data_IF_675388627577
#
_entry.id   IF_675388627577
#
_cell.length_a   1.000
_cell.length_b   1.000
_cell.length_c   1.000
_cell.angle_alpha   90.00
_cell.angle_beta   90.00
_cell.angle_gamma   90.00
#
_symmetry.space_group_name_H-M   'P 1'
#
loop_
_entity.id
_entity.type
_entity.pdbx_description
1 polymer ?
#
# COMPACT_ATOMS: atom_id res chain seq x y z
N UNK A 1 -3.82 -6.28 -11.38
CA UNK A 1 -4.10 -5.25 -10.39
C UNK A 1 -4.94 -4.51 -11.36
N UNK A 2 -5.90 -3.35 -10.43
CA UNK A 2 -6.76 -2.39 -11.25
C UNK A 2 -6.48 -1.60 -10.55
N UNK A 3 -6.46 -0.77 -11.41
CA UNK A 3 -5.96 0.56 -11.02
C UNK A 3 -6.64 2.01 -11.64
N UNK A 4 -7.48 2.92 -10.44
CA UNK A 4 -8.36 3.53 -10.67
C UNK A 4 -7.71 5.43 -10.05
N UNK A 5 -8.17 6.67 -10.82
CA UNK A 5 -7.81 7.71 -10.31
C UNK A 5 -8.97 8.79 -9.63
N UNK A 6 -8.82 9.61 -8.95
CA UNK A 6 -9.85 10.46 -8.73
C UNK A 6 -9.19 11.48 -8.71
N UNK A 7 -9.48 13.08 -8.97
CA UNK A 7 -9.30 14.33 -9.13
C UNK A 7 -7.72 14.88 -9.49
N UNK A 8 -7.85 13.79 -10.48
CA UNK A 8 -6.36 14.42 -11.53
C UNK A 8 -6.92 15.35 -12.65
N UNK A 9 -6.59 16.05 -12.50
CA UNK A 9 -6.42 17.35 -13.67
C UNK A 9 -5.98 16.87 -15.38
N UNK A 10 -7.00 16.84 -16.28
CA UNK A 10 -6.74 16.19 -17.61
C UNK A 10 -4.89 16.78 -18.02
N UNK A 11 -4.53 17.78 -17.99
CA UNK A 11 -3.38 18.15 -17.99
C UNK A 11 -2.30 17.27 -17.37
N UNK A 12 -2.86 16.74 -16.13
CA UNK A 12 -1.71 16.05 -15.54
C UNK A 12 -1.83 14.68 -15.44
N UNK A 13 -3.13 14.16 -16.06
CA UNK A 13 -3.32 13.29 -16.16
C UNK A 13 -2.71 12.31 -16.96
N UNK A 14 -2.10 12.20 -18.40
CA UNK A 14 -1.01 11.61 -18.96
C UNK A 14 0.41 11.50 -17.78
N UNK A 15 0.61 12.33 -17.22
CA UNK A 15 1.94 12.33 -16.76
C UNK A 15 1.80 11.27 -15.44
N UNK A 16 0.76 11.18 -15.20
CA UNK A 16 0.82 10.49 -13.45
C UNK A 16 0.51 9.22 -13.74
N UNK A 17 -0.51 8.95 -14.94
CA UNK A 17 -0.84 7.58 -15.92
C UNK A 17 0.69 6.74 -16.17
N UNK A 18 1.12 7.50 -16.38
CA UNK A 18 2.81 7.36 -17.35
C UNK A 18 4.24 6.49 -15.91
N UNK A 19 3.75 7.12 -15.12
CA UNK A 19 4.49 7.47 -13.73
C UNK A 19 3.96 5.99 -12.89
N UNK A 20 2.61 5.93 -12.97
CA UNK A 20 2.03 4.96 -12.23
C UNK A 20 1.79 3.54 -13.01
N UNK A 21 2.01 3.77 -14.57
CA UNK A 21 2.30 2.56 -15.16
C UNK A 21 3.87 1.55 -15.01
N UNK A 22 5.04 2.76 -14.64
CA UNK A 22 5.61 2.43 -14.35
C UNK A 22 6.35 2.01 -13.10
N UNK A 23 5.70 2.52 -12.35
CA UNK A 23 5.84 2.24 -10.49
C UNK A 23 5.05 0.58 -10.11
N UNK A 24 3.85 0.49 -11.17
CA UNK A 24 3.11 -0.63 -10.78
C UNK A 24 3.50 -1.52 -11.24
N UNK A 25 4.79 -1.73 -11.96
CA UNK A 25 4.84 -2.61 -12.07
C UNK A 25 5.76 -3.43 -10.98
N UNK A 26 6.40 -2.64 -10.33
CA UNK A 26 7.46 -2.90 -9.16
C UNK A 26 6.78 -3.78 -8.09
N UNK A 27 5.66 -2.75 -8.02
CA UNK A 27 4.30 -3.44 -6.71
C UNK A 27 3.72 -4.33 -7.31
N UNK A 28 3.30 -4.48 -8.51
CA UNK A 28 3.33 -5.89 -8.99
C UNK A 28 3.97 -7.15 -8.41
N UNK A 29 5.17 -6.95 -8.96
CA UNK A 29 6.34 -8.13 -8.39
C UNK A 29 5.88 -8.40 -7.24
N UNK A 30 5.61 -7.19 -6.19
CA UNK A 30 6.08 -7.94 -4.62
C UNK A 30 4.66 -8.31 -4.53
N UNK A 31 3.56 -8.13 -5.19
CA UNK A 31 1.91 -8.59 -4.94
C UNK A 31 1.48 -9.77 -6.00
N UNK A 32 2.75 -10.66 -6.20
CA UNK A 32 2.21 -11.78 -7.48
C UNK A 32 1.57 -13.03 -6.60
N UNK A 33 1.50 -13.20 -5.74
CA UNK A 33 1.08 -13.95 -5.05
C UNK A 33 -0.20 -13.16 -5.01
N UNK A 34 -0.92 -12.51 -5.09
CA UNK A 34 -2.28 -12.47 -4.82
C UNK A 34 -2.79 -12.47 -6.35
N UNK A 35 -4.27 -13.55 -6.40
CA UNK A 35 -5.04 -12.61 -7.60
C UNK A 35 -4.99 -11.45 -8.42
N UNK A 36 -4.80 -10.98 -9.75
CA UNK A 36 -4.64 -10.01 -9.98
C UNK A 36 -6.17 -8.87 -9.85
N UNK A 37 -7.09 -9.65 -10.37
CA UNK A 37 -8.32 -9.22 -10.04
C UNK A 37 -8.96 -8.92 -8.83
N UNK A 38 -8.22 -9.01 -7.70
CA UNK A 38 -8.51 -8.73 -6.18
C UNK A 38 -7.17 -7.59 -5.02
N UNK A 39 -6.30 -7.46 -6.37
CA UNK A 39 -5.70 -5.62 -5.92
C UNK A 39 -6.46 -4.52 -6.47
N UNK A 40 -6.48 -3.90 -5.71
CA UNK A 40 -6.97 -2.23 -6.18
C UNK A 40 -6.31 -1.60 -5.67
N UNK A 41 -5.66 -0.97 -6.95
CA UNK A 41 -4.90 0.80 -6.25
C UNK A 41 -5.89 1.63 -6.92
N UNK A 42 -5.41 2.82 -5.96
CA UNK A 42 -6.85 3.87 -6.37
C UNK A 42 -5.72 5.52 -5.89
N UNK A 43 -5.45 6.13 -6.79
CA UNK A 43 -4.74 7.07 -6.55
C UNK A 43 -5.68 8.37 -6.71
N UNK A 44 -4.83 9.64 -5.77
CA UNK A 44 -5.77 10.73 -5.72
C UNK A 44 -4.86 12.04 -5.59
N UNK A 45 -5.02 13.09 -6.63
CA UNK A 45 -3.94 14.20 -6.48
C UNK A 45 -4.95 14.98 -5.67
N UNK A 46 -4.22 16.20 -5.10
CA UNK A 46 -4.74 17.20 -4.09
C UNK A 46 -3.68 18.30 -4.46
N UNK A 47 -4.04 19.68 -4.93
CA UNK A 47 -2.82 20.87 -4.55
C UNK A 47 -3.25 21.36 -3.46
N UNK A 48 -2.66 21.81 -3.10
CA UNK A 48 -2.07 22.85 -2.21
C UNK A 48 -2.02 24.57 -2.40
N UNK A 49 -2.28 25.11 -3.27
CA UNK A 49 -1.64 26.28 -3.55
C UNK A 49 -1.50 27.41 -2.74
N UNK A 50 -1.53 27.15 -0.98
CA UNK A 50 -1.36 27.86 -0.32
C UNK A 50 0.37 27.99 0.08
N UNK A 51 0.66 26.24 0.12
CA UNK A 51 1.90 25.50 0.03
C UNK A 51 2.87 25.28 -1.07
N UNK A 52 2.25 25.99 -2.18
CA UNK A 52 2.74 25.16 -3.25
C UNK A 52 3.29 23.82 -3.45
N UNK A 53 2.21 22.91 -2.76
CA UNK A 53 2.68 21.66 -2.96
C UNK A 53 1.42 20.53 -3.34
N UNK A 54 1.87 19.37 -4.01
CA UNK A 54 0.69 18.42 -4.74
C UNK A 54 0.98 17.44 -3.52
N UNK A 55 -0.20 17.13 -3.36
CA UNK A 55 -0.18 15.89 -2.34
C UNK A 55 -0.90 14.56 -2.95
N UNK A 56 0.06 13.54 -3.15
CA UNK A 56 -0.55 12.09 -3.87
C UNK A 56 -1.08 11.09 -3.11
N UNK A 57 -2.26 10.70 -3.04
CA UNK A 57 -2.74 9.70 -1.84
C UNK A 57 -2.79 8.50 -2.72
N UNK A 58 -2.17 7.43 -1.85
CA UNK A 58 -2.44 5.82 -2.65
C UNK A 58 -3.41 5.22 -1.87
N UNK A 59 -4.37 4.58 -2.30
CA UNK A 59 -4.85 3.59 -1.31
C UNK A 59 -5.14 1.58 -2.38
N UNK A 60 -4.26 0.84 -1.30
CA UNK A 60 -4.02 -0.18 -1.93
C UNK A 60 -4.81 -1.59 -1.39
N UNK A 61 -6.12 -1.93 -1.86
CA UNK A 61 -6.70 -2.88 -1.45
C UNK A 61 -6.05 -4.26 -1.63
N UNK A 62 -6.27 -5.21 -0.87
CA UNK A 62 -5.58 -6.81 -0.53
C UNK A 62 -6.61 -7.05 -0.24
N UNK A 63 -6.22 -8.66 -0.47
CA UNK A 63 -7.43 -9.45 0.43
C UNK A 63 -7.12 -9.62 1.74
N UNK A 64 -5.82 -9.60 2.05
CA UNK A 64 -5.06 -9.39 3.56
C UNK A 64 -5.46 -7.84 4.27
N UNK A 65 -5.63 -6.97 3.88
CA UNK A 65 -6.14 -5.66 4.27
C UNK A 65 -5.87 -4.46 3.51
N UNK A 66 -6.24 -2.73 3.71
CA UNK A 66 -6.03 -1.88 3.17
C UNK A 66 -4.44 -0.96 3.26
N UNK A 67 -3.87 -0.83 2.54
CA UNK A 67 -2.64 -0.11 2.59
C UNK A 67 -2.74 1.59 2.35
N UNK A 68 -2.60 2.44 2.99
CA UNK A 68 -2.95 3.50 2.57
C UNK A 68 -1.05 4.60 2.51
N UNK A 69 -0.53 4.90 1.21
CA UNK A 69 0.52 6.18 1.42
C UNK A 69 -0.15 7.40 0.88
N UNK A 70 0.87 8.67 1.64
CA UNK A 70 0.60 9.80 1.06
C UNK A 70 1.66 10.32 0.24
N UNK A 71 2.06 10.99 -0.49
CA UNK A 71 3.35 11.53 -0.80
C UNK A 71 3.17 12.99 -1.19
N UNK A 72 4.31 13.90 -1.02
CA UNK A 72 4.10 15.25 -1.02
C UNK A 72 5.13 15.84 -1.87
N UNK A 73 5.27 16.63 -2.92
CA UNK A 73 6.25 17.13 -3.31
C UNK A 73 5.73 18.65 -4.23
N UNK A 74 6.84 19.08 -4.62
CA UNK A 74 6.36 20.55 -5.49
C UNK A 74 5.84 20.66 -6.23
N UNK A 75 5.69 19.15 -7.22
CA UNK A 75 4.93 18.45 -8.42
C UNK A 75 4.17 18.03 -7.93
N UNK A 76 3.46 17.88 -9.06
CA UNK A 76 2.58 16.10 -8.81
C UNK A 76 3.17 15.35 -9.37
N UNK A 77 4.34 14.95 -9.91
CA UNK A 77 5.27 13.92 -10.48
C UNK A 77 6.06 13.43 -8.88
N UNK A 78 6.80 14.68 -8.47
CA UNK A 78 7.36 14.31 -7.36
C UNK A 78 6.37 13.53 -6.15
N UNK A 79 5.01 14.51 -5.86
CA UNK A 79 4.23 13.66 -4.96
C UNK A 79 4.10 12.41 -5.17
N UNK A 80 4.02 12.03 -6.32
CA UNK A 80 3.22 10.51 -6.66
C UNK A 80 4.46 9.86 -6.96
N UNK A 81 6.06 9.84 -6.68
CA UNK A 81 6.84 9.51 -6.55
C UNK A 81 7.33 8.94 -5.16
N UNK A 82 7.06 9.79 -4.29
CA UNK A 82 6.96 9.90 -2.69
C UNK A 82 5.93 8.46 -2.57
N UNK A 83 4.77 9.31 -2.34
CA UNK A 83 3.77 8.12 -2.47
C UNK A 83 3.83 6.43 -2.53
N UNK A 84 4.42 6.26 -4.18
CA UNK A 84 4.61 4.49 -4.27
C UNK A 84 6.09 4.35 -3.55
N UNK A 85 7.15 5.33 -3.75
CA UNK A 85 7.99 4.82 -2.37
C UNK A 85 7.46 4.32 -0.90
N UNK A 86 6.48 4.88 -0.47
CA UNK A 86 5.47 4.77 0.73
C UNK A 86 4.84 3.54 0.61
N UNK A 87 4.18 3.73 0.00
CA UNK A 87 3.48 2.39 -0.33
C UNK A 87 4.04 1.05 -0.45
N UNK A 88 5.06 1.14 -1.35
CA UNK A 88 6.11 -0.40 -1.81
C UNK A 88 6.40 -0.83 -0.17
N UNK A 89 7.07 0.34 0.70
CA UNK A 89 8.00 0.43 1.97
C UNK A 89 6.69 -0.70 2.89
N UNK A 90 5.47 0.19 2.78
CA UNK A 90 4.01 -0.66 3.38
C UNK A 90 3.87 -1.79 3.10
N UNK A 91 4.16 -2.35 1.41
CA UNK A 91 3.77 -3.49 1.22
C UNK A 91 4.51 -4.42 1.97
N UNK A 92 5.85 -4.41 2.05
CA UNK A 92 6.84 -5.09 2.00
C UNK A 92 6.88 -5.20 3.74
N UNK A 93 6.43 -4.12 4.74
CA UNK A 93 6.25 -4.70 6.01
C UNK A 93 5.12 -5.20 6.20
N UNK A 94 3.66 -5.07 5.45
CA UNK A 94 2.89 -5.90 5.48
C UNK A 94 2.84 -7.42 5.33
N UNK A 95 3.84 -8.00 4.30
CA UNK A 95 4.36 -9.21 3.88
C UNK A 95 4.71 -9.78 5.14
N UNK A 96 5.88 -9.06 5.45
CA UNK A 96 6.96 -9.59 7.01
C UNK A 96 5.70 -9.48 7.62
N UNK A 97 5.01 -8.95 8.22
CA UNK A 97 3.84 -9.55 9.82
C UNK A 97 3.49 -10.44 9.27
N UNK A 98 2.59 -10.69 8.27
CA UNK A 98 2.04 -11.88 7.53
C UNK A 98 2.82 -13.01 7.94
N UNK A 99 3.89 -13.34 7.63
CA UNK A 99 5.22 -14.10 7.32
C UNK A 99 5.36 -14.57 9.00
N UNK A 100 5.44 -13.22 10.13
CA UNK A 100 5.76 -13.57 10.73
C UNK A 100 4.64 -13.92 11.68
N UNK A 101 3.19 -13.73 11.63
CA UNK A 101 1.88 -14.15 12.53
C UNK A 101 2.14 -15.70 12.01
N UNK A 102 2.37 -15.95 10.63
CA UNK A 102 2.65 -17.28 10.12
C UNK A 102 3.13 -18.40 11.16
N UNK A 103 3.99 -17.65 11.15
CA UNK A 103 5.21 -18.88 11.28
C UNK A 103 5.11 -18.46 12.83
N UNK A 104 4.44 -17.43 13.83
CA UNK A 104 4.29 -17.55 15.38
C UNK A 104 2.99 -18.67 15.83
N UNK A 105 2.26 -18.72 14.94
CA UNK A 105 1.08 -19.29 14.91
C UNK A 105 1.84 -21.04 14.96
N UNK A 106 2.34 -21.32 13.76
CA UNK A 106 3.18 -22.67 14.24
C UNK A 106 3.93 -23.23 14.88
N UNK A 107 4.57 -22.15 15.49
CA UNK A 107 5.49 -22.40 17.04
C UNK A 107 4.90 -22.50 17.98
N UNK A 108 3.52 -21.68 18.01
CA UNK A 108 2.64 -21.56 19.22
C UNK A 108 2.74 -22.82 19.89
N UNK A 109 2.99 -23.58 20.80
CA UNK A 109 2.04 -24.56 22.00
C UNK A 109 0.75 -24.38 21.96
N UNK A 110 0.38 -25.87 21.80
CA UNK A 110 -1.09 -26.00 22.16
C UNK A 110 -1.93 -26.32 23.02
N UNK A 111 -1.04 -25.94 23.94
CA UNK A 111 -1.29 -26.12 25.01
C UNK A 111 -2.79 -25.37 25.79
N UNK A 112 -3.11 -25.69 25.75
CA UNK A 112 -3.41 -25.17 25.87
C UNK A 112 -3.00 -24.47 26.76
N UNK A 113 -3.07 -24.54 26.38
CA UNK A 113 -3.38 -23.68 26.78
C UNK A 113 -2.57 -22.65 27.05
N UNK A 114 -2.82 -22.79 27.33
CA UNK A 114 -2.60 -21.86 27.68
C UNK A 114 -2.81 -21.02 27.93
N UNK A 115 -3.09 -21.48 27.83
CA UNK A 115 -3.01 -20.69 28.23
C UNK A 115 -3.13 -20.18 28.71
N UNK A 116 -3.16 -19.69 29.02
CA UNK A 116 -3.28 -19.53 29.05
C UNK A 116 -2.68 -18.62 29.15
N UNK A 117 -3.13 -18.36 29.67
CA UNK A 117 -2.82 -18.01 29.54
C UNK A 117 -2.76 -17.67 29.25
N UNK A 118 -3.05 -17.83 29.09
CA UNK A 118 -2.78 -17.47 28.47
C UNK A 118 -2.64 -16.57 28.31
N UNK A 119 -2.88 -16.85 28.59
CA UNK A 119 -2.75 -16.52 27.69
C UNK A 119 -2.80 -15.74 26.86
N UNK A 120 -2.33 -15.60 27.34
CA UNK A 120 -3.00 -15.05 26.83
C UNK A 120 -2.88 -14.87 26.16
N UNK A 121 -2.95 -14.48 26.27
CA UNK A 121 -2.68 -14.23 25.47
C UNK A 121 -2.39 -13.66 25.20
N UNK A 122 -2.76 -13.64 25.62
CA UNK A 122 -2.89 -13.52 24.94
C UNK A 122 -2.78 -13.22 24.36
N UNK A 123 -3.01 -13.58 24.17
CA UNK A 123 -3.27 -13.84 24.77
C UNK A 123 -3.52 -13.99 24.34
#
# INVERSE_FOLDING_TARGET
MKITYSHIEPELREAIEHETAHRSEKLARLLKHYPADSVLLHGSLEENPHEHEFSYSLNLSLPTGTLHATGVGADALAGAKAAFAEIERQVKKHQEKLRKDYLWKRKRPRSGIAAPGEVPSAD
#
